data_IF_909386034148
#
_entry.id   IF_909386034148
#
_cell.length_a   1.000
_cell.length_b   1.000
_cell.length_c   1.000
_cell.angle_alpha   90.00
_cell.angle_beta   90.00
_cell.angle_gamma   90.00
#
_symmetry.space_group_name_H-M   'P 1'
#
loop_
_entity.id
_entity.type
_entity.pdbx_description
1 polymer ?
#
# COMPACT_ATOMS: atom_id res chain seq x y z
N UNK A 1 16.45 -0.60 -14.52
CA UNK A 1 15.68 0.79 -14.78
C UNK A 1 14.71 0.23 -13.39
N UNK A 2 15.20 1.06 -12.32
CA UNK A 2 14.43 0.85 -11.41
C UNK A 2 13.34 1.64 -10.32
N UNK A 3 12.16 0.84 -10.30
CA UNK A 3 11.01 1.12 -10.32
C UNK A 3 10.54 1.81 -9.26
N UNK A 4 10.37 2.74 -8.08
CA UNK A 4 10.00 2.88 -6.92
C UNK A 4 8.57 3.47 -6.73
N UNK A 5 8.41 2.81 -5.54
CA UNK A 5 7.01 3.00 -4.89
C UNK A 5 6.92 4.33 -3.64
N UNK A 6 6.14 4.70 -3.15
CA UNK A 6 6.08 5.06 -1.83
C UNK A 6 4.68 4.48 -0.85
N UNK A 7 5.11 3.88 -0.03
CA UNK A 7 4.18 2.80 0.87
C UNK A 7 4.20 3.37 2.19
N UNK A 8 2.90 2.86 3.18
CA UNK A 8 3.19 2.73 4.16
C UNK A 8 2.77 1.46 4.79
N UNK A 9 4.20 1.22 5.77
CA UNK A 9 4.16 -0.53 6.23
C UNK A 9 3.77 -0.55 7.54
N UNK A 10 2.30 -0.91 7.71
CA UNK A 10 1.85 -0.78 9.16
C UNK A 10 2.17 -1.91 10.20
N UNK A 11 2.31 -1.48 11.45
CA UNK A 11 3.12 -2.33 12.36
C UNK A 11 1.58 -3.33 13.01
N UNK A 12 1.14 -4.36 12.90
CA UNK A 12 -0.05 -5.00 13.62
C UNK A 12 0.49 -5.88 14.83
N UNK A 13 0.34 -6.09 16.12
CA UNK A 13 0.33 -7.09 16.81
C UNK A 13 0.37 -8.47 16.47
N UNK A 14 -1.06 -8.55 15.84
CA UNK A 14 -1.58 -9.77 15.15
C UNK A 14 -1.61 -9.83 13.59
N UNK A 15 -0.47 -9.32 13.43
CA UNK A 15 0.34 -9.56 11.36
C UNK A 15 0.21 -10.87 10.82
N UNK A 16 0.50 -11.65 11.67
CA UNK A 16 0.69 -13.26 11.44
C UNK A 16 -1.02 -13.53 10.49
N UNK A 17 -2.17 -13.17 11.13
CA UNK A 17 -3.30 -13.36 10.64
C UNK A 17 -3.09 -12.95 8.90
N UNK A 18 -2.55 -11.39 8.71
CA UNK A 18 -2.14 -11.12 7.26
C UNK A 18 -1.47 -11.66 6.70
N UNK A 19 -0.25 -12.21 7.53
CA UNK A 19 0.74 -13.33 6.71
C UNK A 19 0.39 -14.65 6.06
N UNK A 20 -0.78 -15.26 6.69
CA UNK A 20 -1.21 -16.22 6.35
C UNK A 20 -2.09 -16.93 5.34
N UNK A 21 -3.19 -15.26 5.21
CA UNK A 21 -3.72 -15.10 3.55
C UNK A 21 -2.86 -14.85 3.09
N UNK A 22 -1.90 -13.57 2.84
CA UNK A 22 -0.89 -13.76 1.83
C UNK A 22 0.13 -14.60 1.36
N UNK A 23 0.54 -15.54 2.22
CA UNK A 23 1.38 -16.53 1.76
C UNK A 23 0.08 -18.10 1.08
N UNK A 24 -0.70 -17.49 1.22
CA UNK A 24 -1.43 -18.61 0.59
C UNK A 24 -2.70 -17.63 -0.72
N UNK A 25 -2.09 -16.58 -1.16
CA UNK A 25 -3.38 -15.95 -2.36
C UNK A 25 -2.16 -14.78 -2.43
N UNK A 26 -0.93 -14.52 -2.26
CA UNK A 26 -0.45 -13.06 -2.60
C UNK A 26 0.81 -13.99 -2.93
N UNK A 27 1.12 -13.59 -4.25
CA UNK A 27 2.51 -13.81 -5.37
C UNK A 27 3.77 -13.28 -4.23
N UNK A 28 3.23 -11.83 -4.12
CA UNK A 28 4.18 -11.11 -3.41
C UNK A 28 4.27 -11.25 -2.11
N UNK A 29 4.04 -12.44 -1.25
CA UNK A 29 3.94 -12.63 0.26
C UNK A 29 5.64 -12.76 0.63
N UNK A 30 6.12 -13.03 0.49
CA UNK A 30 7.56 -13.28 0.77
C UNK A 30 8.90 -12.28 -0.14
N UNK A 31 8.66 -11.53 -1.20
CA UNK A 31 8.81 -10.47 -1.34
C UNK A 31 8.84 -8.81 -0.99
N UNK A 32 7.30 -9.13 -0.68
CA UNK A 32 6.85 -7.69 0.11
C UNK A 32 6.83 -7.39 1.34
N UNK A 33 6.66 -6.45 1.96
CA UNK A 33 5.61 -6.46 3.56
C UNK A 33 4.56 -6.26 3.01
N UNK A 34 3.50 -6.57 4.34
CA UNK A 34 1.89 -5.70 4.14
C UNK A 34 2.42 -4.41 4.07
N UNK A 35 1.58 -3.67 2.85
CA UNK A 35 1.63 -2.23 3.11
C UNK A 35 0.28 -1.97 2.45
N UNK A 36 0.10 -0.29 2.63
CA UNK A 36 -0.75 0.32 2.17
C UNK A 36 0.33 1.19 0.69
N UNK A 37 -0.34 1.32 -0.52
CA UNK A 37 0.17 2.29 -1.25
C UNK A 37 -0.30 3.39 -1.63
N UNK A 38 0.54 4.45 -1.96
CA UNK A 38 0.35 5.71 -1.71
C UNK A 38 0.74 6.15 -3.03
N UNK A 39 1.67 5.59 -3.86
CA UNK A 39 1.81 6.12 -5.04
C UNK A 39 2.31 4.80 -5.61
N UNK A 40 1.76 4.44 -6.85
CA UNK A 40 1.89 3.08 -7.33
C UNK A 40 3.63 3.38 -8.31
N UNK A 41 3.73 2.18 -8.52
CA UNK A 41 5.25 2.06 -8.79
C UNK A 41 5.40 3.17 -10.07
N UNK A 42 6.65 3.66 -10.03
CA UNK A 42 6.68 4.95 -10.88
C UNK A 42 8.49 4.87 -11.57
N UNK A 43 8.56 5.26 -12.49
CA UNK A 43 10.07 5.78 -13.16
C UNK A 43 10.28 7.74 -13.84
N UNK A 44 10.25 7.90 -12.45
CA UNK A 44 10.18 9.23 -13.16
C UNK A 44 11.87 9.75 -12.82
N UNK A 45 12.49 10.21 -13.56
CA UNK A 45 13.93 10.09 -13.51
C UNK A 45 14.18 11.84 -12.12
N UNK A 46 14.60 11.09 -11.42
CA UNK A 46 14.55 12.25 -10.27
C UNK A 46 15.97 11.24 -8.91
N UNK A 47 16.55 11.86 -8.59
CA UNK A 47 17.38 11.38 -7.49
C UNK A 47 16.50 10.81 -6.35
N UNK A 48 17.22 10.38 -5.17
CA UNK A 48 16.44 9.75 -3.92
C UNK A 48 16.76 11.16 -2.96
N UNK A 49 17.50 12.03 -3.13
CA UNK A 49 17.17 13.55 -2.34
C UNK A 49 16.26 14.80 -2.89
N UNK A 50 16.06 14.47 -4.05
CA UNK A 50 14.46 15.28 -4.48
C UNK A 50 13.67 14.34 -4.19
N UNK A 51 13.37 13.45 -4.09
CA UNK A 51 12.47 12.65 -3.43
C UNK A 51 12.09 12.57 -2.03
N UNK A 52 13.16 12.55 -1.08
CA UNK A 52 13.08 13.32 0.11
C UNK A 52 12.93 14.76 0.57
N UNK A 53 12.99 15.54 -0.46
CA UNK A 53 12.53 16.85 -0.30
C UNK A 53 11.12 16.86 -0.97
N UNK A 54 10.94 16.71 -1.77
CA UNK A 54 9.45 16.14 -1.87
C UNK A 54 8.38 15.80 -0.77
N UNK A 55 9.00 14.51 -0.13
CA UNK A 55 8.40 14.21 0.79
C UNK A 55 8.46 14.97 2.38
N UNK A 56 9.56 15.43 2.25
CA UNK A 56 10.16 16.96 3.23
C UNK A 56 8.68 17.79 3.41
N UNK A 57 8.90 18.36 1.92
CA UNK A 57 7.85 19.31 1.84
C UNK A 57 6.16 18.79 1.50
N UNK A 58 5.34 17.47 0.62
CA UNK A 58 4.85 17.43 1.14
C UNK A 58 3.87 17.00 2.30
N UNK A 59 4.87 16.51 3.28
CA UNK A 59 4.03 15.80 4.48
C UNK A 59 4.14 16.43 5.46
N UNK A 60 4.82 17.83 5.55
CA UNK A 60 5.08 19.07 6.43
C UNK A 60 3.64 18.72 7.40
N UNK A 61 3.92 18.78 8.38
CA UNK A 61 2.57 18.75 9.09
C UNK A 61 1.78 18.29 9.48
N UNK A 62 1.81 16.85 8.76
CA UNK A 62 1.46 15.64 9.21
C UNK A 62 1.53 14.88 10.49
N UNK A 63 1.20 14.96 11.41
CA UNK A 63 1.13 13.94 12.44
C UNK A 63 1.11 12.80 12.35
N UNK A 64 1.89 11.74 13.15
CA UNK A 64 1.49 10.25 13.28
C UNK A 64 0.12 10.05 13.63
N UNK A 65 -0.58 9.25 12.88
CA UNK A 65 -1.46 9.16 13.03
C UNK A 65 -2.54 7.46 12.76
N UNK A 66 -3.58 7.24 13.30
CA UNK A 66 -3.97 5.83 13.92
C UNK A 66 -4.65 5.32 12.42
N UNK A 67 -4.46 4.28 12.06
CA UNK A 67 -5.68 3.52 11.22
C UNK A 67 -5.75 2.09 12.00
N UNK A 68 -7.15 2.11 11.17
CA UNK A 68 -7.69 0.31 11.69
C UNK A 68 -8.34 -0.19 9.99
N UNK A 69 -8.00 -1.55 10.24
CA UNK A 69 -8.56 -2.23 8.87
C UNK A 69 -9.55 -3.32 9.40
N UNK A 70 -10.37 -3.12 8.48
CA UNK A 70 -11.01 -4.65 8.86
C UNK A 70 -11.98 -4.85 7.82
N UNK A 71 -12.19 -6.20 7.69
CA UNK A 71 -12.78 -7.26 6.85
C UNK A 71 -12.33 -6.63 4.96
N UNK A 72 -12.69 -7.58 4.19
CA UNK A 72 -12.08 -8.05 2.71
C UNK A 72 -13.26 -7.16 2.00
N UNK A 73 -12.10 -7.30 0.57
CA UNK A 73 -13.52 -6.89 -0.96
C UNK A 73 -12.49 -7.62 -1.63
N UNK A 74 -13.18 -7.44 -2.89
CA UNK A 74 -12.59 -7.77 -4.30
C UNK A 74 -12.76 -7.13 -5.02
N UNK A 75 -11.44 -6.82 -5.67
CA UNK A 75 -11.42 -5.40 -7.27
C UNK A 75 -10.68 -6.34 -8.15
N UNK A 76 -11.86 -6.40 -9.57
CA UNK A 76 -11.22 -6.73 -10.65
C UNK A 76 -10.89 -4.95 -11.50
N UNK A 77 -9.89 -5.04 -11.69
CA UNK A 77 -9.20 -4.19 -12.82
C UNK A 77 -8.67 -4.29 -14.13
N UNK A 78 -7.69 -3.41 -15.03
CA UNK A 78 -7.12 -3.74 -15.83
C UNK A 78 -5.84 -4.40 -15.72
N UNK A 79 -5.81 -4.45 -14.48
CA UNK A 79 -4.30 -5.11 -13.76
C UNK A 79 -4.40 -6.90 -13.08
N UNK A 80 -5.24 -6.83 -12.66
CA UNK A 80 -5.97 -8.32 -12.19
C UNK A 80 -7.10 -8.06 -11.52
N UNK A 81 -6.93 -9.74 -10.97
CA UNK A 81 -8.02 -9.93 -9.47
C UNK A 81 -7.48 -9.57 -8.32
N UNK A 82 -7.83 -8.88 -7.54
CA UNK A 82 -7.29 -8.88 -5.81
C UNK A 82 -8.23 -9.01 -4.83
N UNK A 83 -7.50 -9.14 -3.88
CA UNK A 83 -8.47 -9.34 -2.62
C UNK A 83 -7.87 -8.27 -1.95
N UNK A 84 -8.61 -7.16 -1.16
CA UNK A 84 -7.90 -6.03 -0.26
C UNK A 84 -8.91 -5.86 1.26
N UNK A 85 -7.60 -5.83 1.87
CA UNK A 85 -8.11 -5.57 3.31
C UNK A 85 -8.21 -4.05 3.47
N UNK A 86 -9.75 -3.83 4.14
CA UNK A 86 -10.22 -2.58 3.71
C UNK A 86 -9.96 -1.19 5.52
N UNK A 87 -9.75 -0.22 4.56
CA UNK A 87 -8.85 0.57 5.80
C UNK A 87 -10.44 1.26 6.35
N UNK A 88 -10.81 1.25 7.37
CA UNK A 88 -12.41 1.53 7.47
C UNK A 88 -11.73 2.64 8.63
N UNK A 89 -10.78 2.76 9.63
CA UNK A 89 -10.36 4.74 9.54
C UNK A 89 -9.07 4.90 9.58
N UNK A 90 -8.68 6.08 9.27
CA UNK A 90 -7.64 6.78 8.57
C UNK A 90 -7.53 7.07 7.20
N UNK A 91 -8.67 6.52 6.19
CA UNK A 91 -8.41 6.53 5.40
C UNK A 91 -8.12 8.14 4.68
N UNK A 92 -9.29 8.61 5.53
CA UNK A 92 -9.21 10.04 4.94
C UNK A 92 -7.69 10.99 4.77
N UNK A 93 -6.94 10.70 5.80
CA UNK A 93 -5.39 10.93 6.17
C UNK A 93 -4.54 10.26 5.10
N UNK A 94 -4.71 9.02 4.73
CA UNK A 94 -4.07 8.54 3.76
C UNK A 94 -4.29 8.90 2.00
N UNK A 95 -5.93 8.86 2.10
CA UNK A 95 -6.17 9.79 0.54
C UNK A 95 -5.57 11.82 0.75
N UNK A 96 -5.58 12.19 1.62
CA UNK A 96 -5.14 13.41 1.46
C UNK A 96 -3.45 13.39 1.41
N UNK A 97 -2.45 12.86 1.74
CA UNK A 97 -1.31 12.60 1.26
C UNK A 97 -1.31 11.89 0.01
N UNK A 98 -2.03 10.73 -0.23
CA UNK A 98 -2.02 10.65 -1.52
C UNK A 98 -2.37 11.88 -2.54
N UNK A 99 -3.38 12.56 -2.45
CA UNK A 99 -4.10 13.34 -3.36
C UNK A 99 -2.36 15.34 -3.26
N UNK A 100 -1.80 14.86 -2.14
CA UNK A 100 -0.78 15.97 -1.98
C UNK A 100 -0.13 15.46 -3.00
N UNK A 101 0.51 14.51 -3.04
CA UNK A 101 1.34 14.08 -3.92
C UNK A 101 1.61 13.97 -5.35
N UNK A 102 0.08 13.22 -5.61
CA UNK A 102 -0.77 13.28 -7.05
C UNK A 102 -1.13 14.69 -7.56
N UNK A 103 -1.73 15.66 -6.69
CA UNK A 103 -1.89 16.99 -7.15
C UNK A 103 -0.60 17.32 -7.88
N UNK A 104 0.52 16.57 -7.80
CA UNK A 104 1.99 17.67 -7.97
C UNK A 104 3.12 16.94 -8.42
N UNK A 105 3.78 16.40 -7.63
CA UNK A 105 5.26 15.40 -8.35
C UNK A 105 4.74 14.55 -9.42
N UNK A 106 3.60 13.73 -8.93
CA UNK A 106 3.37 12.50 -9.53
C UNK A 106 1.77 12.49 -10.50
N UNK A 107 1.78 13.80 -10.64
CA UNK A 107 0.77 14.04 -11.51
C UNK A 107 0.84 12.91 -13.19
N UNK A 108 1.69 12.98 -13.68
CA UNK A 108 1.86 12.14 -14.73
C UNK A 108 1.97 10.65 -14.45
N UNK A 109 1.85 10.21 -12.95
CA UNK A 109 1.65 8.52 -12.66
C UNK A 109 0.38 8.28 -12.90
N UNK A 110 -0.57 9.24 -12.48
CA UNK A 110 -2.45 9.22 -12.45
C UNK A 110 -2.71 8.07 -13.39
N UNK A 111 -3.41 7.27 -12.51
CA UNK A 111 -3.72 6.09 -13.28
C UNK A 111 -5.18 6.08 -14.13
N UNK A 112 -5.98 7.33 -13.62
CA UNK A 112 -7.29 8.17 -14.20
C UNK A 112 -8.63 7.18 -13.36
N UNK A 113 -8.00 6.23 -11.56
CA UNK A 113 -8.84 5.47 -11.21
C UNK A 113 -9.30 6.64 -9.95
N UNK A 114 -9.84 5.42 -9.08
CA UNK A 114 -10.12 6.72 -7.97
C UNK A 114 -9.42 5.97 -6.90
N UNK A 115 -8.57 6.39 -5.92
CA UNK A 115 -8.01 6.36 -5.13
C UNK A 115 -8.77 5.97 -4.32
N UNK A 116 -8.65 4.72 -3.47
CA UNK A 116 -9.70 3.99 -2.43
C UNK A 116 -8.16 3.26 -1.11
N UNK A 117 -7.73 3.73 -0.05
CA UNK A 117 -6.77 3.48 0.24
C UNK A 117 -7.30 1.97 0.79
N UNK A 118 -6.61 0.91 0.71
CA UNK A 118 -6.49 -0.42 1.33
C UNK A 118 -5.02 -1.22 1.65
N UNK A 119 -5.05 -2.48 1.27
CA UNK A 119 -3.73 -3.42 1.85
C UNK A 119 -4.52 -4.48 0.76
N UNK A 120 -3.51 -4.77 -0.25
CA UNK A 120 -3.53 -5.80 -1.21
C UNK A 120 -2.88 -7.57 -0.14
N UNK A 121 -3.88 -8.18 -0.07
CA UNK A 121 -3.70 -9.88 0.87
C UNK A 121 -3.85 -10.70 -0.17
N UNK A 122 -4.26 -10.52 -1.57
CA UNK A 122 -4.33 -11.26 -2.57
C UNK A 122 -4.25 -10.68 -3.69
N UNK A 123 -3.52 -11.54 -4.87
CA UNK A 123 -3.84 -11.23 -6.31
C UNK A 123 -3.65 -12.87 -7.16
N UNK A 124 -5.32 -13.04 -8.00
CA UNK A 124 -5.02 -14.34 -8.52
C UNK A 124 -5.30 -14.01 -9.66
N UNK A 125 -5.20 -15.44 -10.43
CA UNK A 125 -4.88 -15.78 -12.05
C UNK A 125 -6.37 -15.35 -12.92
N UNK A 126 -7.55 -15.85 -11.98
CA UNK A 126 -9.06 -15.48 -12.45
C UNK A 126 -10.16 -15.04 -11.46
N UNK A 127 -11.28 -14.76 -11.95
CA UNK A 127 -12.59 -14.05 -10.84
C UNK A 127 -12.89 -15.22 -10.06
N UNK A 128 -12.61 -16.50 -10.83
CA UNK A 128 -13.34 -18.27 -10.13
C UNK A 128 -12.13 -18.11 -8.68
N UNK A 129 -10.82 -18.07 -8.72
CA UNK A 129 -9.95 -18.10 -8.03
C UNK A 129 -10.39 -16.86 -6.74
N UNK A 130 -10.39 -15.69 -7.35
CA UNK A 130 -10.88 -14.95 -6.69
C UNK A 130 -11.83 -14.71 -5.70
N UNK A 131 -13.02 -15.30 -6.65
CA UNK A 131 -14.11 -16.22 -5.34
C UNK A 131 -14.09 -16.72 -4.60
N UNK A 132 -13.24 -18.17 -5.10
CA UNK A 132 -12.55 -19.16 -3.95
C UNK A 132 -12.01 -17.90 -2.40
N UNK A 133 -11.07 -17.42 -3.17
CA UNK A 133 -10.18 -16.83 -2.22
C UNK A 133 -11.21 -15.83 -1.07
N UNK A 134 -12.08 -15.22 -1.78
CA UNK A 134 -13.04 -14.43 -1.18
C UNK A 134 -13.87 -15.18 0.28
N UNK A 135 -14.30 -16.31 -0.35
CA UNK A 135 -15.52 -16.91 0.53
C UNK A 135 -14.58 -17.51 1.42
N UNK A 136 -13.63 -17.64 1.26
CA UNK A 136 -12.38 -18.49 2.42
C UNK A 136 -11.78 -17.21 3.69
N UNK A 137 -11.58 -16.38 3.01
CA UNK A 137 -11.83 -15.25 4.20
C UNK A 137 -12.78 -14.22 4.97
N UNK A 138 -13.66 -13.73 3.92
CA UNK A 138 -15.42 -13.04 3.97
C UNK A 138 -15.37 -13.06 5.54
N UNK A 139 -15.43 -14.19 6.24
CA UNK A 139 -16.14 -13.74 7.65
C UNK A 139 -15.17 -13.99 8.57
N UNK A 140 -13.54 -13.48 8.29
CA UNK A 140 -12.80 -12.94 9.08
C UNK A 140 -13.10 -11.92 9.80
N UNK A 141 -13.18 -11.60 11.05
CA UNK A 141 -13.51 -10.05 11.70
C UNK A 141 -12.56 -9.82 12.55
N UNK A 142 -11.14 -10.16 12.25
CA UNK A 142 -9.79 -9.55 13.14
C UNK A 142 -9.82 -7.94 12.68
N UNK A 143 -9.42 -6.90 13.44
CA UNK A 143 -9.57 -5.86 13.41
C UNK A 143 -7.26 -6.01 13.70
N UNK A 144 -7.08 -5.03 12.77
CA UNK A 144 -5.52 -4.68 12.58
C UNK A 144 -5.69 -3.11 12.98
N UNK A 145 -5.11 -2.55 13.81
CA UNK A 145 -4.99 -1.20 14.64
C UNK A 145 -3.29 -1.00 14.52
N UNK A 146 -3.08 0.40 14.01
CA UNK A 146 -1.70 0.87 13.87
C UNK A 146 -1.29 1.57 13.98
N UNK A 147 -0.26 2.39 14.46
CA UNK A 147 -0.02 4.48 14.82
C UNK A 147 0.91 4.13 13.23
N UNK A 148 0.58 5.03 12.56
CA UNK A 148 1.66 5.36 11.33
C UNK A 148 2.60 6.52 11.50
N UNK A 149 3.57 6.30 11.98
CA UNK A 149 4.58 7.25 12.36
C UNK A 149 5.78 7.61 10.77
N UNK A 150 5.54 7.05 9.54
CA UNK A 150 6.22 7.44 8.56
C UNK A 150 5.77 6.53 7.87
N UNK A 151 6.41 7.22 6.41
CA UNK A 151 5.80 7.27 4.79
C UNK A 151 7.78 6.34 4.55
N UNK A 152 7.51 5.57 3.60
CA UNK A 152 8.90 4.69 2.97
C UNK A 152 8.33 4.68 1.47
N UNK A 153 9.37 4.98 1.28
CA UNK A 153 10.26 4.75 -0.63
C UNK A 153 10.44 3.49 -0.62
N UNK A 154 10.05 2.82 -1.55
CA UNK A 154 10.87 1.52 -1.81
C UNK A 154 11.38 1.22 -3.30
N UNK A 155 12.55 0.53 -3.74
CA UNK A 155 13.17 0.31 -4.72
C UNK A 155 12.55 -1.23 -5.01
N UNK A 156 12.04 -1.38 -6.25
CA UNK A 156 11.65 -2.64 -6.93
C UNK A 156 13.22 -3.43 -7.04
N UNK A 157 13.98 -4.41 -6.28
CA UNK A 157 14.72 -5.13 -7.03
C UNK A 157 14.71 -5.70 -8.05
N UNK A 158 15.52 -6.61 -8.53
CA UNK A 158 15.59 -7.10 -9.79
C UNK A 158 14.89 -8.37 -9.88
N UNK A 159 14.75 -8.89 -8.52
CA UNK A 159 13.68 -10.18 -8.31
C UNK A 159 12.72 -10.00 -7.51
N UNK A 160 11.89 -8.79 -7.90
CA UNK A 160 10.88 -8.02 -6.97
C UNK A 160 10.55 -8.33 -5.93
N UNK A 161 11.85 -8.42 -4.85
CA UNK A 161 12.05 -7.50 -3.56
C UNK A 161 12.23 -6.17 -3.26
N UNK A 162 11.43 -5.65 -2.08
CA UNK A 162 11.14 -4.91 -1.79
C UNK A 162 12.90 -4.15 -0.95
N UNK A 163 13.00 -3.07 -1.38
CA UNK A 163 14.29 -2.56 -0.96
C UNK A 163 14.02 -0.98 -0.22
N UNK A 164 13.63 -0.55 1.10
CA UNK A 164 13.57 0.92 1.27
C UNK A 164 14.78 1.24 1.66
N UNK A 165 14.56 2.30 0.94
CA UNK A 165 15.74 3.23 0.14
C UNK A 165 15.03 5.02 0.93
N UNK A 166 13.85 5.48 1.37
CA UNK A 166 13.80 6.18 2.29
C UNK A 166 12.63 6.22 3.33
N UNK A 167 12.99 6.64 3.96
CA UNK A 167 12.02 6.66 5.23
C UNK A 167 11.43 7.95 5.55
N UNK A 168 10.51 9.01 5.38
CA UNK A 168 10.27 9.84 6.38
C UNK A 168 9.14 10.05 7.61
N UNK A 169 9.64 10.39 8.71
CA UNK A 169 9.20 10.78 9.82
C UNK A 169 8.05 11.45 9.63
N UNK A 170 6.71 11.48 10.37
CA UNK A 170 5.61 12.30 10.34
C UNK A 170 5.80 12.92 11.79
N UNK A 171 5.49 14.39 11.70
CA UNK A 171 5.99 15.30 12.84
C UNK A 171 4.69 16.39 12.71
#
# INVERSE_FOLDING_TARGET
MNLRTIMIFPDFYNMKVIDNIREKYDPLANLVKPHITIVFPFDIEMSNDDLAHILDTRLNGIEPFEIELQGFSKCKDKFGNYLFLDVIKGADIITNIHDALYNNEFSICDLGMQYVPHMTVGKTSNTEELNKAYEDIKDNRCRFVSVIDKISVEMIGENEESIIIIEKHLC
#
